data_IF_640100353500
#
_entry.id   IF_640100353500
#
_cell.length_a   1.000
_cell.length_b   1.000
_cell.length_c   1.000
_cell.angle_alpha   90.00
_cell.angle_beta   90.00
_cell.angle_gamma   90.00
#
_symmetry.space_group_name_H-M   'P 1'
#
loop_
_entity.id
_entity.type
_entity.pdbx_description
1 polymer ?
#
# COMPACT_ATOMS: atom_id res chain seq x y z
N UNK A 1 -1.21 -11.44 9.25
CA UNK A 1 -0.65 -9.79 8.94
C UNK A 1 0.51 -9.12 9.67
N UNK A 2 0.93 -8.66 9.61
CA UNK A 2 1.59 -7.43 10.04
C UNK A 2 0.96 -5.59 10.32
N UNK A 3 0.84 -4.99 11.08
CA UNK A 3 1.16 -3.73 11.08
C UNK A 3 2.15 -3.12 11.66
N UNK A 4 2.14 -2.54 10.22
CA UNK A 4 3.66 -1.41 10.33
C UNK A 4 3.50 -0.41 10.61
N UNK A 5 2.29 0.64 10.73
CA UNK A 5 2.48 1.75 11.17
C UNK A 5 0.92 2.51 10.84
N UNK A 6 1.02 3.57 10.44
CA UNK A 6 -0.66 4.49 9.97
C UNK A 6 -0.08 5.38 9.35
N UNK A 7 -1.23 5.87 8.62
CA UNK A 7 -1.81 7.30 7.49
C UNK A 7 -2.81 7.84 7.79
N UNK A 8 -2.60 9.34 7.25
CA UNK A 8 -4.06 10.15 7.55
C UNK A 8 -4.39 9.71 6.21
N UNK A 9 -5.72 9.45 6.47
CA UNK A 9 -7.11 9.62 5.83
C UNK A 9 -7.49 10.79 5.90
N UNK A 10 -7.24 11.68 4.75
CA UNK A 10 -7.94 12.88 4.71
C UNK A 10 -9.62 12.91 4.10
N UNK A 11 -9.94 12.21 3.96
CA UNK A 11 -11.32 12.10 2.99
C UNK A 11 -12.19 11.61 4.44
N UNK A 12 -11.52 11.02 5.54
CA UNK A 12 -12.22 10.31 6.65
C UNK A 12 -11.65 11.15 7.79
N UNK A 13 -10.83 11.88 7.65
CA UNK A 13 -10.04 13.14 8.97
C UNK A 13 -9.56 12.25 10.05
N UNK A 14 -9.08 11.20 9.21
CA UNK A 14 -8.42 10.06 10.45
C UNK A 14 -7.37 8.90 10.37
N UNK A 15 -6.67 8.83 11.35
CA UNK A 15 -5.56 7.94 11.45
C UNK A 15 -6.33 6.07 10.61
N UNK A 16 -5.63 5.70 9.68
CA UNK A 16 -5.86 4.48 9.29
C UNK A 16 -4.57 3.77 8.98
N UNK A 17 -5.00 2.31 9.90
CA UNK A 17 -3.37 1.20 9.75
C UNK A 17 -3.40 0.76 8.39
N UNK A 18 -1.70 0.56 8.50
CA UNK A 18 -0.99 -0.08 7.28
C UNK A 18 -0.64 -1.34 7.94
N UNK A 19 -1.06 -2.32 7.04
CA UNK A 19 -0.27 -3.46 6.76
C UNK A 19 0.65 -4.26 6.22
N UNK A 20 1.11 -5.26 6.03
CA UNK A 20 1.62 -6.41 5.12
C UNK A 20 1.49 -7.51 5.26
N UNK A 21 0.64 -8.25 4.09
CA UNK A 21 0.09 -9.33 3.92
C UNK A 21 1.04 -10.48 4.40
N UNK A 22 0.43 -11.34 4.76
CA UNK A 22 1.32 -12.75 5.21
C UNK A 22 1.76 -13.85 3.89
N UNK A 23 0.73 -13.53 3.33
CA UNK A 23 0.44 -14.26 1.65
C UNK A 23 -0.58 -13.38 0.94
N UNK A 24 -0.32 -14.58 -0.19
CA UNK A 24 -1.03 -13.87 -1.65
C UNK A 24 -0.81 -14.84 -2.59
N UNK A 25 -1.62 -14.55 -3.75
CA UNK A 25 -1.66 -15.55 -5.23
C UNK A 25 -0.02 -15.44 -4.99
N UNK A 26 0.51 -17.25 -4.90
CA UNK A 26 1.78 -17.71 -5.35
C UNK A 26 2.49 -17.47 -4.28
N UNK A 27 2.06 -16.59 -2.98
CA UNK A 27 3.51 -16.65 -2.26
C UNK A 27 3.15 -16.26 -0.52
N UNK A 28 3.68 -16.91 0.36
CA UNK A 28 3.88 -16.45 1.64
C UNK A 28 4.93 -16.29 2.09
N UNK A 29 4.58 -15.43 3.11
CA UNK A 29 5.78 -14.13 3.53
C UNK A 29 6.01 -14.30 5.16
N UNK A 30 7.34 -14.75 5.78
CA UNK A 30 6.78 -14.57 6.95
C UNK A 30 6.98 -13.12 8.02
N UNK A 31 6.34 -12.43 8.22
CA UNK A 31 6.50 -10.58 8.25
C UNK A 31 7.20 -10.95 9.28
N UNK A 32 7.56 -11.57 10.49
CA UNK A 32 8.51 -11.09 11.32
C UNK A 32 9.75 -11.43 11.42
N UNK A 33 10.03 -11.65 9.54
CA UNK A 33 11.80 -12.08 9.23
C UNK A 33 11.76 -10.86 8.84
N UNK A 34 10.63 -9.84 8.47
CA UNK A 34 11.45 -9.01 7.29
C UNK A 34 11.45 -7.67 8.29
N UNK A 35 12.92 -6.89 8.24
CA UNK A 35 13.70 -5.67 8.90
C UNK A 35 12.57 -4.93 9.23
N UNK A 36 12.98 -3.90 10.47
CA UNK A 36 12.35 -3.15 10.90
C UNK A 36 12.49 -2.34 9.92
N UNK A 37 13.82 -1.49 9.59
CA UNK A 37 14.05 -0.77 8.11
C UNK A 37 13.51 -0.94 7.08
N UNK A 38 13.20 -2.24 6.72
CA UNK A 38 12.49 -2.60 5.55
C UNK A 38 10.62 -2.21 5.80
N UNK A 39 10.50 -2.44 7.04
CA UNK A 39 9.11 -1.99 7.29
C UNK A 39 8.94 -0.19 7.12
N UNK A 40 9.65 0.57 7.81
CA UNK A 40 9.65 2.05 7.89
C UNK A 40 9.58 2.19 6.52
N UNK A 41 10.89 1.96 5.53
CA UNK A 41 10.83 2.36 4.44
C UNK A 41 9.37 2.33 3.79
N UNK A 42 8.71 0.82 3.50
CA UNK A 42 7.92 0.22 2.93
C UNK A 42 6.58 1.51 3.54
N UNK A 43 6.23 2.07 5.09
CA UNK A 43 5.36 2.72 5.40
C UNK A 43 5.68 4.24 4.69
N UNK A 44 7.48 4.26 4.71
CA UNK A 44 7.55 5.70 4.57
C UNK A 44 6.81 6.07 2.93
N UNK A 45 6.87 5.13 1.75
CA UNK A 45 6.74 5.14 0.69
C UNK A 45 5.48 5.22 0.54
N UNK A 46 4.23 4.07 1.11
CA UNK A 46 2.66 4.00 1.43
C UNK A 46 2.35 5.30 1.57
N UNK A 47 2.67 5.90 2.48
CA UNK A 47 2.63 7.06 3.50
C UNK A 47 2.16 8.34 2.70
N UNK A 48 3.67 8.90 1.79
CA UNK A 48 3.96 9.88 1.35
C UNK A 48 2.95 10.01 -0.41
N UNK A 49 2.64 8.63 -0.63
CA UNK A 49 1.74 8.98 -1.93
C UNK A 49 0.28 8.75 -1.44
N UNK A 50 0.18 8.27 -0.33
CA UNK A 50 -1.36 8.11 0.32
C UNK A 50 -2.25 9.33 1.06
N UNK A 51 -1.16 10.26 1.88
CA UNK A 51 -1.61 11.46 2.08
C UNK A 51 -1.74 12.79 1.36
N UNK A 52 -0.78 12.48 0.39
CA UNK A 52 -0.77 13.33 -0.44
C UNK A 52 -1.81 13.39 -1.72
N UNK A 53 -2.47 12.44 -1.68
CA UNK A 53 -3.82 12.19 -2.81
C UNK A 53 -3.38 11.56 -3.74
N UNK A 54 -2.34 10.69 -4.28
CA UNK A 54 -1.59 10.80 -5.58
C UNK A 54 -1.65 8.75 -5.66
N UNK A 55 -2.30 8.14 -4.93
CA UNK A 55 -2.32 6.72 -4.20
C UNK A 55 -3.70 6.03 -4.91
N UNK A 56 -4.81 7.37 -4.49
CA UNK A 56 -6.24 7.13 -4.41
C UNK A 56 -7.10 8.30 -4.55
N UNK A 57 -8.07 8.09 -5.24
CA UNK A 57 -8.72 9.39 -5.07
C UNK A 57 -9.36 9.49 -3.92
N UNK A 58 -10.04 10.45 -3.85
CA UNK A 58 -10.86 11.26 -2.32
C UNK A 58 -12.21 9.96 -2.22
N UNK A 59 -13.10 10.31 -3.36
CA UNK A 59 -14.32 9.33 -3.08
C UNK A 59 -14.20 7.44 -2.78
N UNK A 60 -13.01 7.29 -3.82
CA UNK A 60 -12.40 5.95 -2.87
C UNK A 60 -12.02 5.93 -1.02
N UNK A 61 -11.08 6.99 -0.89
CA UNK A 61 -10.90 7.51 0.56
C UNK A 61 -11.52 7.18 1.33
N UNK A 62 -13.00 7.57 1.01
CA UNK A 62 -14.33 7.66 2.09
C UNK A 62 -14.67 6.34 2.17
N UNK A 63 -14.38 5.43 1.93
CA UNK A 63 -14.62 3.85 2.11
C UNK A 63 -13.53 3.38 2.87
N UNK A 64 -12.16 3.52 2.56
CA UNK A 64 -11.06 3.02 3.51
C UNK A 64 -10.85 3.44 4.80
N UNK A 65 -10.56 2.40 5.68
CA UNK A 65 -10.26 2.12 7.03
C UNK A 65 -9.34 1.51 7.39
N UNK A 66 -8.56 0.87 6.13
CA UNK A 66 -6.97 0.37 6.19
C UNK A 66 -6.97 0.34 4.65
N UNK A 67 -4.96 0.20 4.96
CA UNK A 67 -4.21 -0.15 3.76
C UNK A 67 -3.33 -1.20 3.87
N UNK A 68 -3.39 -2.30 2.93
CA UNK A 68 -2.52 -3.60 2.69
C UNK A 68 -1.69 -3.59 1.52
N UNK A 69 -0.53 -3.42 2.17
CA UNK A 69 0.54 -4.07 1.31
C UNK A 69 0.51 -5.56 0.89
N UNK A 70 -0.04 -5.52 -0.20
CA UNK A 70 -0.32 -7.27 -0.66
C UNK A 70 0.93 -7.65 -1.39
N UNK A 71 1.51 -6.58 -2.18
CA UNK A 71 3.09 -7.23 -2.51
C UNK A 71 3.99 -6.26 -2.31
N UNK A 72 5.10 -7.00 -1.89
CA UNK A 72 6.59 -5.48 -1.45
C UNK A 72 6.88 -5.52 -2.51
N UNK A 73 8.36 -4.58 -3.10
CA UNK A 73 9.16 -4.48 -3.57
C UNK A 73 9.20 -6.07 -4.98
N UNK A 74 8.56 -5.60 -6.46
CA UNK A 74 8.59 -6.85 -7.55
C UNK A 74 8.28 -5.84 -8.67
N UNK A 75 8.84 -6.36 -9.38
CA UNK A 75 8.28 -6.30 -11.27
C UNK A 75 7.58 -6.84 -11.64
N UNK A 76 6.84 -6.57 -12.80
CA UNK A 76 5.76 -7.52 -13.68
C UNK A 76 6.88 -7.47 -14.81
N UNK A 77 6.17 -8.36 -16.20
CA UNK A 77 6.36 -8.10 -17.53
C UNK A 77 5.68 -6.63 -17.87
N UNK A 78 4.57 -6.62 -17.69
CA UNK A 78 4.01 -5.35 -18.06
C UNK A 78 4.15 -3.74 -17.27
N UNK A 79 5.11 -4.02 -15.83
CA UNK A 79 5.54 -2.89 -15.25
C UNK A 79 6.79 -3.06 -14.75
N UNK A 80 7.78 -3.27 -15.24
CA UNK A 80 9.40 -3.50 -15.24
C UNK A 80 10.07 -2.60 -14.28
N UNK A 81 9.19 -1.51 -13.84
CA UNK A 81 9.60 -0.71 -12.67
C UNK A 81 9.08 -1.39 -11.21
N UNK A 82 10.39 -1.26 -10.00
CA UNK A 82 9.87 -1.66 -9.08
C UNK A 82 9.10 -0.93 -8.43
N UNK A 83 7.84 -1.44 -7.54
CA UNK A 83 6.61 -1.41 -7.08
C UNK A 83 6.56 -2.08 -6.02
N UNK A 84 5.58 -1.52 -4.89
CA UNK A 84 4.23 -2.04 -4.10
C UNK A 84 3.25 -2.36 -4.79
N UNK A 85 2.91 -3.43 -4.03
CA UNK A 85 0.90 -3.33 -4.52
C UNK A 85 1.03 -3.21 -2.94
N UNK A 86 -0.82 -2.47 -3.38
CA UNK A 86 -1.21 -2.05 -2.27
C UNK A 86 -2.80 -1.83 -2.49
N UNK A 87 -3.34 -2.32 -1.11
CA UNK A 87 -5.34 -2.54 -1.30
C UNK A 87 -5.36 -1.49 -0.23
N UNK A 88 -6.82 -1.09 -0.87
CA UNK A 88 -7.38 0.35 0.33
C UNK A 88 -8.63 -0.83 0.74
N UNK A 89 -8.98 -0.63 1.60
CA UNK A 89 -9.97 -1.83 2.50
C UNK A 89 -11.18 -0.96 3.22
N UNK A 90 -12.53 -1.52 3.41
CA UNK A 90 -12.99 -0.96 4.67
C UNK A 90 -12.65 -2.03 5.95
N UNK A 91 -13.39 -1.36 7.40
CA UNK A 91 -13.24 -2.07 8.31
C UNK A 91 -13.64 -3.37 8.31
N UNK A 92 -14.01 -3.96 7.53
CA UNK A 92 -14.71 -5.49 7.09
C UNK A 92 -13.68 -6.17 6.70
N UNK A 93 -12.58 -5.42 5.52
CA UNK A 93 -11.15 -6.07 5.15
C UNK A 93 -11.32 -6.35 3.57
N UNK A 94 -12.67 -5.79 3.28
CA UNK A 94 -13.38 -5.94 1.65
C UNK A 94 -12.09 -5.01 0.93
N UNK A 95 -12.30 -5.42 -0.09
CA UNK A 95 -11.10 -3.88 -1.29
C UNK A 95 -12.19 -3.45 -1.49
N UNK A 96 -11.80 -2.05 -1.52
CA UNK A 96 -12.46 -1.06 -2.08
C UNK A 96 -11.74 -0.44 -3.59
N UNK A 97 -9.96 -0.86 -3.43
CA UNK A 97 -9.39 -0.61 -4.54
C UNK A 97 -8.40 -0.87 -4.30
N UNK A 98 -7.34 -1.40 -5.53
CA UNK A 98 -5.77 -2.04 -5.68
C UNK A 98 -5.13 -0.25 -5.89
N UNK A 99 -3.95 -0.50 -5.71
CA UNK A 99 -2.94 0.56 -5.94
C UNK A 99 -1.79 0.27 -6.11
N UNK A 100 -0.50 0.95 -7.06
CA UNK A 100 1.07 0.83 -7.28
C UNK A 100 1.59 1.79 -6.64
N UNK A 101 2.31 1.60 -5.57
CA UNK A 101 3.84 2.22 -4.96
C UNK A 101 4.85 2.34 -5.71
N UNK A 102 5.28 2.93 -6.94
CA UNK A 102 6.59 3.04 -7.43
C UNK A 102 7.97 2.77 -6.08
N UNK A 103 9.05 2.69 -6.46
CA UNK A 103 9.88 2.85 -5.24
C UNK A 103 10.76 4.12 -5.89
N UNK A 104 10.75 3.94 -6.93
CA UNK A 104 11.36 5.82 -7.65
C UNK A 104 9.98 6.30 -8.54
N UNK A 105 9.60 7.39 -7.36
CA UNK A 105 8.81 8.33 -8.13
C UNK A 105 8.77 8.70 -9.53
N UNK A 106 9.70 9.34 -9.98
CA UNK A 106 9.99 9.47 -11.69
C UNK A 106 9.38 8.48 -12.97
N UNK A 107 9.53 6.87 -12.46
CA UNK A 107 9.34 5.92 -13.05
C UNK A 107 7.41 5.76 -12.83
N UNK A 108 6.58 6.32 -12.07
CA UNK A 108 5.38 6.40 -12.45
C UNK A 108 4.61 6.50 -13.52
N UNK A 109 3.95 5.52 -14.29
CA UNK A 109 3.00 5.41 -15.38
C UNK A 109 1.50 5.70 -14.81
N UNK A 110 1.40 6.46 -15.23
CA UNK A 110 -0.34 6.87 -15.11
C UNK A 110 -0.98 6.11 -16.28
N UNK A 111 -2.20 5.27 -15.70
CA UNK A 111 -2.81 4.65 -16.92
C UNK A 111 -3.51 5.42 -17.26
N UNK A 112 -3.30 5.75 -18.67
CA UNK A 112 -4.45 6.10 -19.55
C UNK A 112 -5.65 6.23 -19.74
#
# INVERSE_FOLDING_TARGET
MSLIGQVFNKALSKSISVYITESGDGFKRLTGAIGQDVKEAALAKVKERFENGTLFKDDDMQQMERVTITNMSHQSKSDPNAHYSVQGETAAGSKVKGGHVPEDPSKQTQAS
#
